data_IF_952262634501
#
_entry.id   IF_952262634501
#
_cell.length_a   1.000
_cell.length_b   1.000
_cell.length_c   1.000
_cell.angle_alpha   90.00
_cell.angle_beta   90.00
_cell.angle_gamma   90.00
#
_symmetry.space_group_name_H-M   'P 1'
#
loop_
_entity.id
_entity.type
_entity.pdbx_description
1 polymer ?
#
# COMPACT_ATOMS: atom_id res chain seq x y z
N UNK A 1 12.77 -36.31 33.16
CA UNK A 1 12.53 -34.87 32.67
C UNK A 1 13.22 -34.18 31.76
N UNK A 2 12.35 -34.81 30.48
CA UNK A 2 13.53 -34.17 29.29
C UNK A 2 12.55 -33.92 27.62
N UNK A 3 10.53 -33.71 28.30
CA UNK A 3 9.84 -34.44 26.84
C UNK A 3 9.47 -32.48 26.85
N UNK A 4 9.48 -31.65 27.85
CA UNK A 4 8.98 -30.30 28.04
C UNK A 4 9.40 -29.38 27.23
N UNK A 5 10.76 -29.66 27.38
CA UNK A 5 11.67 -28.78 26.26
C UNK A 5 11.45 -28.91 25.07
N UNK A 6 10.97 -29.79 24.40
CA UNK A 6 10.89 -29.79 23.16
C UNK A 6 9.71 -29.16 22.43
N UNK A 7 8.23 -29.03 23.34
CA UNK A 7 7.36 -28.31 23.20
C UNK A 7 7.35 -26.86 23.03
N UNK A 8 8.53 -26.47 23.68
CA UNK A 8 8.67 -24.64 23.75
C UNK A 8 9.75 -24.24 22.79
N UNK A 9 10.28 -25.15 21.91
CA UNK A 9 11.48 -24.63 20.67
C UNK A 9 10.11 -24.66 19.71
N UNK A 10 9.08 -25.75 19.42
CA UNK A 10 8.61 -25.99 18.10
C UNK A 10 7.70 -25.34 18.38
N UNK A 11 6.88 -23.99 18.95
CA UNK A 11 6.14 -23.06 19.25
C UNK A 11 6.55 -22.15 18.22
N UNK A 12 7.48 -21.60 18.94
CA UNK A 12 8.33 -20.07 18.27
C UNK A 12 8.34 -20.18 17.17
N UNK A 13 8.49 -21.12 15.85
CA UNK A 13 9.08 -20.65 14.72
C UNK A 13 7.67 -20.78 13.21
N UNK A 14 6.66 -20.69 14.33
CA UNK A 14 4.99 -20.49 13.54
C UNK A 14 4.79 -19.19 13.42
N UNK A 15 5.23 -17.80 14.09
CA UNK A 15 5.10 -16.94 14.26
C UNK A 15 5.78 -15.73 12.94
N UNK A 16 6.49 -16.27 12.35
CA UNK A 16 7.04 -15.23 11.68
C UNK A 16 7.25 -15.87 10.06
N UNK A 17 6.25 -16.48 9.86
CA UNK A 17 5.87 -16.56 8.15
C UNK A 17 4.83 -16.00 6.94
N UNK A 18 4.34 -14.83 7.77
CA UNK A 18 3.12 -14.91 7.36
C UNK A 18 3.48 -13.78 6.20
N UNK A 19 4.65 -12.60 6.30
CA UNK A 19 4.86 -12.26 5.24
C UNK A 19 5.33 -13.07 3.96
N UNK A 20 4.97 -12.13 2.71
CA UNK A 20 5.46 -12.52 1.30
C UNK A 20 6.22 -11.35 0.73
N UNK A 21 7.02 -11.04 0.59
CA UNK A 21 7.64 -10.07 -0.24
C UNK A 21 8.28 -9.91 -1.42
N UNK A 22 7.88 -11.20 -1.84
CA UNK A 22 8.34 -11.82 -3.64
C UNK A 22 7.11 -11.37 -4.12
N UNK A 23 6.09 -11.61 -3.37
CA UNK A 23 4.43 -11.91 -3.79
C UNK A 23 3.98 -10.54 -3.92
N UNK A 24 4.13 -9.07 -2.45
CA UNK A 24 3.96 -7.77 -2.54
C UNK A 24 5.08 -7.33 -3.72
N UNK A 25 6.27 -7.55 -4.25
CA UNK A 25 7.02 -6.78 -5.07
C UNK A 25 6.12 -7.26 -6.48
N UNK A 26 5.69 -8.67 -6.55
CA UNK A 26 4.55 -9.16 -8.29
C UNK A 26 3.63 -8.05 -8.28
N UNK A 27 2.88 -8.15 -7.13
CA UNK A 27 0.89 -7.86 -7.21
C UNK A 27 1.46 -6.20 -7.54
N UNK A 28 2.30 -5.76 -6.49
CA UNK A 28 2.82 -3.97 -6.44
C UNK A 28 2.91 -3.70 -8.04
N UNK A 29 4.04 -4.33 -8.70
CA UNK A 29 4.16 -3.71 -9.97
C UNK A 29 3.13 -4.04 -10.96
N UNK A 30 1.78 -4.65 -10.57
CA UNK A 30 0.81 -4.57 -11.80
C UNK A 30 -0.37 -3.21 -11.35
N UNK A 31 -0.12 -2.94 -9.96
CA UNK A 31 -0.59 -1.51 -9.61
C UNK A 31 0.10 -0.32 -10.42
N UNK A 32 2.02 -0.69 -10.91
CA UNK A 32 2.26 0.05 -11.73
C UNK A 32 1.80 0.40 -12.89
N UNK A 33 1.25 -0.54 -13.73
CA UNK A 33 1.20 -0.35 -15.16
C UNK A 33 -0.31 0.48 -15.10
N UNK A 34 -1.20 0.12 -14.16
CA UNK A 34 -2.51 0.50 -14.31
C UNK A 34 -2.47 2.27 -13.91
N UNK A 35 -1.48 2.48 -13.28
CA UNK A 35 -0.91 4.32 -13.70
C UNK A 35 -0.73 4.41 -15.12
N UNK A 36 0.37 3.86 -15.65
CA UNK A 36 0.91 4.36 -17.06
C UNK A 36 0.25 4.42 -18.31
N UNK A 37 -1.37 3.56 -17.98
CA UNK A 37 -2.10 4.03 -18.86
C UNK A 37 -3.26 5.29 -18.72
N UNK A 38 -2.71 6.06 -17.47
CA UNK A 38 -3.62 6.70 -17.40
C UNK A 38 -3.25 8.47 -17.18
N UNK A 39 -1.55 8.18 -17.23
CA UNK A 39 -0.90 9.05 -16.78
C UNK A 39 -0.50 10.21 -18.13
N UNK A 40 -1.01 9.88 -19.20
CA UNK A 40 -1.41 10.76 -20.33
C UNK A 40 -1.93 12.48 -20.69
N UNK A 41 -3.00 12.04 -19.59
CA UNK A 41 -4.32 12.87 -19.45
C UNK A 41 -4.16 14.09 -18.00
N UNK A 42 -3.58 14.86 -18.45
CA UNK A 42 -4.03 16.36 -17.10
C UNK A 42 -3.37 16.17 -16.25
N UNK A 43 -1.95 16.24 -15.53
CA UNK A 43 -1.30 16.53 -14.54
C UNK A 43 -1.98 16.75 -13.04
N UNK A 44 -2.71 17.56 -13.23
CA UNK A 44 -3.59 18.38 -12.27
C UNK A 44 -4.75 17.35 -11.15
N UNK A 45 -5.61 17.54 -12.36
CA UNK A 45 -6.97 16.98 -11.18
C UNK A 45 -7.31 15.43 -11.91
N UNK A 46 -6.52 14.76 -12.13
CA UNK A 46 -6.19 13.01 -12.47
C UNK A 46 -5.53 13.04 -11.10
N UNK A 47 -4.30 13.84 -10.61
CA UNK A 47 -3.09 13.16 -9.61
C UNK A 47 -3.76 12.71 -8.13
N UNK A 48 -5.14 13.25 -8.26
CA UNK A 48 -6.16 12.75 -6.91
C UNK A 48 -6.32 11.60 -7.03
N UNK A 49 -7.02 11.28 -8.43
CA UNK A 49 -7.80 9.99 -8.46
C UNK A 49 -6.61 8.77 -8.95
N UNK A 50 -5.66 9.35 -9.78
CA UNK A 50 -3.94 8.18 -9.53
C UNK A 50 -3.78 7.75 -8.42
N UNK A 51 -3.46 8.32 -7.50
CA UNK A 51 -2.55 8.44 -6.69
C UNK A 51 -3.49 7.56 -5.65
N UNK A 52 -4.90 7.66 -5.31
CA UNK A 52 -5.61 7.18 -4.70
C UNK A 52 -5.84 5.72 -4.94
N UNK A 53 -6.24 5.64 -6.29
CA UNK A 53 -6.42 4.24 -7.05
C UNK A 53 -5.10 3.35 -6.52
N UNK A 54 -4.19 4.10 -7.16
CA UNK A 54 -2.45 3.49 -6.81
C UNK A 54 -2.58 2.63 -5.74
N UNK A 55 -2.79 3.78 -4.29
CA UNK A 55 -2.38 3.25 -3.04
C UNK A 55 -3.06 2.08 -2.43
N UNK A 56 -4.70 2.01 -3.12
CA UNK A 56 -5.46 1.12 -2.60
C UNK A 56 -5.33 -0.11 -2.94
N UNK A 57 -4.22 -0.10 -4.52
CA UNK A 57 -3.84 -1.15 -5.09
C UNK A 57 -2.61 -1.91 -4.28
N UNK A 58 -1.95 -1.23 -3.55
CA UNK A 58 -0.74 -1.27 -2.88
C UNK A 58 -1.26 -1.67 -1.72
N UNK A 59 -2.10 -1.26 -0.98
CA UNK A 59 -3.30 -1.83 0.34
C UNK A 59 -3.77 -3.42 -0.07
N UNK A 60 -4.35 -3.65 -1.20
CA UNK A 60 -4.47 -4.50 -1.76
C UNK A 60 -4.09 -5.92 -1.97
N UNK A 61 -2.92 -5.20 -2.55
CA UNK A 61 -1.22 -6.34 -2.69
C UNK A 61 -0.77 -6.73 -1.31
N UNK A 62 -0.64 -5.57 -0.34
CA UNK A 62 -0.21 -6.11 1.09
C UNK A 62 -1.00 -6.76 1.58
N UNK A 63 -2.60 -7.10 1.77
CA UNK A 63 -3.21 -7.68 2.39
C UNK A 63 -3.12 -9.01 2.16
N UNK A 64 -3.21 -9.21 0.22
CA UNK A 64 -2.89 -10.13 -0.47
C UNK A 64 -1.31 -11.36 0.29
N UNK A 65 -0.44 -10.19 0.52
CA UNK A 65 0.81 -10.71 0.09
C UNK A 65 1.12 -10.56 1.72
N UNK A 66 0.09 -10.56 2.83
CA UNK A 66 0.05 -10.44 4.34
C UNK A 66 1.41 -9.86 4.63
N UNK A 67 1.66 -8.41 4.06
CA UNK A 67 2.55 -7.71 4.71
C UNK A 67 1.97 -7.00 6.21
N UNK A 68 3.02 -6.95 7.32
CA UNK A 68 3.12 -6.30 8.29
C UNK A 68 2.49 -4.43 8.44
N UNK A 69 2.86 -4.29 7.05
CA UNK A 69 3.17 -2.60 6.91
C UNK A 69 1.52 -2.17 5.90
N UNK A 70 0.24 -3.60 5.94
CA UNK A 70 -0.65 -2.54 5.83
C UNK A 70 -1.30 -1.37 6.52
N UNK A 71 -1.40 -1.25 8.16
CA UNK A 71 -1.57 -0.03 8.59
C UNK A 71 -1.23 1.06 8.35
N UNK A 72 0.39 0.77 7.48
CA UNK A 72 1.12 2.27 7.66
C UNK A 72 0.19 2.64 6.22
N UNK A 73 0.24 1.42 5.08
CA UNK A 73 -0.22 2.10 4.08
C UNK A 73 -2.03 2.55 3.94
N UNK A 74 -2.62 2.67 4.86
CA UNK A 74 -3.89 3.07 5.10
C UNK A 74 -4.17 4.14 5.77
N UNK A 75 -3.04 4.06 6.75
CA UNK A 75 -2.76 5.91 6.85
C UNK A 75 -2.08 6.57 5.83
N UNK A 76 -1.08 5.76 5.11
CA UNK A 76 -0.80 7.22 3.69
C UNK A 76 -2.27 7.48 2.72
N UNK A 77 -2.86 6.26 3.32
CA UNK A 77 -4.02 6.53 2.07
C UNK A 77 -4.84 7.73 2.40
N UNK A 78 -5.47 7.36 4.26
CA UNK A 78 -6.03 8.88 4.48
C UNK A 78 -5.31 9.89 4.31
N UNK A 79 -4.11 10.52 4.81
CA UNK A 79 -3.27 11.59 4.85
C UNK A 79 -3.59 11.79 2.93
N UNK A 80 -3.73 11.06 1.91
CA UNK A 80 -3.46 11.32 0.50
C UNK A 80 -5.23 11.59 0.66
N UNK A 81 -6.31 11.37 1.11
CA UNK A 81 -7.58 11.79 0.99
C UNK A 81 -8.16 12.96 1.07
N UNK A 82 -7.50 13.20 2.70
CA UNK A 82 -7.29 14.60 3.18
C UNK A 82 -6.65 15.89 2.38
N UNK A 83 -5.52 15.68 1.90
CA UNK A 83 -4.68 16.47 1.06
C UNK A 83 -5.40 16.14 -0.58
N UNK A 84 -6.15 15.56 -0.79
CA UNK A 84 -7.12 15.30 -1.98
C UNK A 84 -8.65 16.27 -2.33
N UNK A 85 -8.97 16.40 -0.79
CA UNK A 85 -10.31 17.41 -0.57
C UNK A 85 -9.99 18.97 -1.41
N UNK A 86 -11.48 18.95 -1.70
CA UNK A 86 -11.21 20.49 -2.29
C UNK A 86 -10.91 21.31 -1.11
N UNK A 87 -10.00 22.61 -1.56
CA UNK A 87 -10.03 23.60 -0.44
C UNK A 87 -8.68 23.22 0.03
N UNK A 88 -8.01 21.75 0.18
CA UNK A 88 -6.52 21.30 0.85
C UNK A 88 -5.61 21.94 0.27
N UNK A 89 -4.35 22.59 0.71
CA UNK A 89 -3.20 23.38 -0.27
C UNK A 89 -2.80 22.71 -1.66
N UNK A 90 -2.72 21.07 -1.96
CA UNK A 90 -2.72 20.59 -2.94
C UNK A 90 -3.53 21.28 -4.42
N UNK A 91 -4.53 21.54 -4.05
CA UNK A 91 -5.71 22.62 -4.94
C UNK A 91 -5.50 23.93 -5.19
N UNK A 92 -4.10 24.29 -4.52
CA UNK A 92 -3.46 26.09 -4.55
C UNK A 92 -2.41 25.93 -5.56
N UNK A 93 -1.87 24.94 -6.29
CA UNK A 93 -0.62 24.72 -6.78
C UNK A 93 -0.69 24.34 -8.42
N UNK A 94 -2.37 23.90 -9.32
CA UNK A 94 -2.01 23.57 -10.32
C UNK A 94 -3.13 24.29 -10.61
N UNK A 95 -4.03 25.44 -10.76
CA UNK A 95 -5.16 26.59 -11.00
C UNK A 95 -4.18 28.11 -11.43
N UNK A 96 -2.60 27.72 -11.40
CA UNK A 96 -2.43 29.29 -11.69
C UNK A 96 -0.86 29.17 -12.83
N UNK A 97 -0.91 27.41 -13.56
CA UNK A 97 -0.16 27.41 -14.78
C UNK A 97 -0.98 27.49 -16.23
#
# INVERSE_FOLDING_TARGET
MQLWFLISIGGVLFGFVACDPECYEKESNECKQEQSHHAQDDLGLRYCGVIIKHQKCLIEAAKGCKMNFVPELEKVLFITKENCKPGSEINKGIADI
#
